data_IF_779205274149
#
_entry.id   IF_779205274149
#
_cell.length_a   1.000
_cell.length_b   1.000
_cell.length_c   1.000
_cell.angle_alpha   90.00
_cell.angle_beta   90.00
_cell.angle_gamma   90.00
#
_symmetry.space_group_name_H-M   'P 1'
#
loop_
_entity.id
_entity.type
_entity.pdbx_description
1 polymer ?
#
# COMPACT_ATOMS: atom_id res chain seq x y z
N UNK A 1 9.71 -11.27 2.72
CA UNK A 1 11.04 -11.09 1.89
C UNK A 1 12.53 -10.54 2.09
N UNK A 2 13.42 -10.59 1.36
CA UNK A 2 14.22 -10.01 1.98
C UNK A 2 14.45 -8.85 1.38
N UNK A 3 15.19 -7.81 1.63
CA UNK A 3 14.76 -5.87 1.21
C UNK A 3 16.57 -6.06 1.19
N UNK A 4 16.83 -5.20 -0.17
CA UNK A 4 18.08 -4.68 -0.75
C UNK A 4 17.67 -3.10 -1.11
N UNK A 5 18.06 -2.00 -0.14
CA UNK A 5 17.90 -1.00 -0.36
C UNK A 5 18.15 -0.16 -1.49
N UNK A 6 19.34 -0.92 -2.38
CA UNK A 6 19.14 -0.45 -3.95
C UNK A 6 18.40 -1.02 -4.70
N UNK A 7 18.08 -1.42 -4.24
CA UNK A 7 16.82 -2.47 -5.59
C UNK A 7 15.80 -1.43 -5.61
N UNK A 8 15.19 -0.99 -5.00
CA UNK A 8 14.17 -0.16 -4.28
C UNK A 8 14.58 1.35 -4.92
N UNK A 9 13.60 1.71 -5.74
CA UNK A 9 13.86 3.59 -6.25
C UNK A 9 13.17 4.50 -5.38
N UNK A 10 12.88 3.83 -4.24
CA UNK A 10 12.07 4.90 -2.68
C UNK A 10 12.47 4.60 -1.45
N UNK A 11 13.49 3.32 -1.48
CA UNK A 11 14.39 3.25 -0.41
C UNK A 11 15.73 3.57 -0.60
N UNK A 12 16.46 4.29 -1.76
CA UNK A 12 17.55 4.70 -2.00
C UNK A 12 18.10 5.71 -0.65
N UNK A 13 17.04 6.66 -1.01
CA UNK A 13 17.58 7.83 0.51
C UNK A 13 16.90 7.62 1.71
N UNK A 14 16.60 6.54 2.08
CA UNK A 14 16.49 6.12 3.59
C UNK A 14 17.66 5.68 4.41
N UNK A 15 18.10 6.35 5.46
CA UNK A 15 18.95 5.55 6.37
C UNK A 15 18.87 4.13 6.66
N UNK A 16 20.52 3.14 6.51
CA UNK A 16 19.90 1.40 5.93
C UNK A 16 19.41 1.20 7.26
N UNK A 17 19.33 1.59 8.68
CA UNK A 17 19.19 1.32 10.01
C UNK A 17 17.47 1.23 10.12
N UNK A 18 17.37 2.45 9.50
CA UNK A 18 15.60 2.56 9.56
C UNK A 18 15.07 1.33 8.65
N UNK A 19 15.60 0.83 7.61
CA UNK A 19 14.99 -0.26 6.81
C UNK A 19 15.25 -1.75 7.69
N UNK A 20 13.67 -2.10 7.31
CA UNK A 20 13.61 -3.70 7.90
C UNK A 20 14.57 -4.71 6.62
N UNK A 21 14.91 -5.76 7.59
CA UNK A 21 16.11 -6.82 6.72
C UNK A 21 15.16 -7.07 6.26
N UNK A 22 13.58 -7.74 6.33
CA UNK A 22 12.71 -8.46 5.68
C UNK A 22 11.43 -7.63 5.84
N UNK A 23 10.63 -7.36 4.75
CA UNK A 23 9.07 -7.22 4.32
C UNK A 23 8.37 -8.31 4.56
N UNK A 24 7.39 -7.82 5.16
CA UNK A 24 6.08 -8.49 5.32
C UNK A 24 6.25 -9.70 5.36
N UNK A 25 5.06 -10.42 5.98
CA UNK A 25 4.35 -11.71 5.85
C UNK A 25 3.84 -11.95 4.00
N UNK A 26 4.28 -12.77 3.66
CA UNK A 26 4.06 -13.17 2.12
C UNK A 26 3.32 -14.86 2.13
N UNK A 27 2.40 -14.95 1.64
CA UNK A 27 1.97 -16.45 1.61
C UNK A 27 3.03 -17.20 0.08
N UNK A 28 3.28 -18.39 0.65
CA UNK A 28 4.10 -19.35 -0.84
C UNK A 28 3.20 -19.47 -1.49
N UNK A 29 2.63 -18.95 -2.93
CA UNK A 29 1.78 -19.50 -3.45
C UNK A 29 2.25 -21.06 -4.29
N UNK A 30 3.75 -20.98 -4.41
CA UNK A 30 4.00 -22.33 -5.30
C UNK A 30 5.42 -22.48 -5.08
N UNK A 31 6.13 -23.27 -5.13
CA UNK A 31 7.22 -23.96 -5.10
C UNK A 31 7.79 -24.25 -6.89
N UNK A 32 8.45 -23.68 -7.08
CA UNK A 32 8.79 -24.04 -8.55
C UNK A 32 10.20 -24.71 -8.78
N UNK A 33 11.37 -24.46 -7.53
CA UNK A 33 12.18 -26.05 -7.95
C UNK A 33 12.77 -26.17 -6.62
N UNK A 34 13.73 -27.06 -6.02
CA UNK A 34 14.18 -27.46 -4.75
C UNK A 34 14.66 -25.91 -4.28
N UNK A 35 15.16 -25.45 -4.31
CA UNK A 35 15.63 -23.98 -3.94
C UNK A 35 14.73 -22.44 -4.38
N UNK A 36 13.63 -22.76 -4.92
CA UNK A 36 13.25 -21.70 -5.41
C UNK A 36 11.79 -21.82 -5.21
N UNK A 37 10.91 -20.55 -4.83
CA UNK A 37 9.80 -20.23 -4.33
C UNK A 37 8.75 -19.02 -4.96
N UNK A 38 7.34 -19.46 -5.41
CA UNK A 38 6.49 -18.17 -6.26
C UNK A 38 5.74 -17.74 -4.79
N UNK A 39 6.00 -16.26 -4.42
CA UNK A 39 5.46 -15.76 -3.31
C UNK A 39 4.15 -14.76 -3.98
N UNK A 40 3.45 -14.65 -3.26
CA UNK A 40 1.89 -13.75 -3.61
C UNK A 40 2.41 -12.27 -2.93
N UNK A 41 3.24 -11.50 -3.79
CA UNK A 41 3.53 -10.09 -3.55
C UNK A 41 2.41 -9.56 -4.19
N UNK A 42 1.93 -8.07 -3.52
CA UNK A 42 0.86 -7.07 -3.70
C UNK A 42 0.88 -6.64 -5.39
N UNK A 43 0.53 -6.40 -6.20
CA UNK A 43 -0.15 -6.24 -7.81
C UNK A 43 1.18 -4.63 -7.66
N UNK A 44 0.79 -3.80 -6.65
CA UNK A 44 1.06 -2.49 -6.47
C UNK A 44 2.76 -2.47 -6.52
N UNK A 45 3.24 -4.05 -6.01
CA UNK A 45 4.82 -3.63 -6.04
C UNK A 45 5.42 -4.51 -7.26
N UNK A 46 5.94 -3.78 -8.40
CA UNK A 46 6.69 -3.94 -9.62
C UNK A 46 7.81 -5.02 -8.88
N UNK A 47 7.94 -5.99 -8.39
CA UNK A 47 8.77 -7.16 -7.70
C UNK A 47 9.06 -8.71 -8.50
N UNK A 48 9.46 -9.01 -8.57
CA UNK A 48 9.63 -10.58 -9.50
C UNK A 48 8.93 -11.24 -8.11
N UNK A 49 8.09 -12.28 -8.68
CA UNK A 49 7.15 -12.86 -7.47
C UNK A 49 8.09 -14.31 -6.89
N UNK A 50 9.51 -14.45 -7.72
CA UNK A 50 10.15 -15.98 -7.61
C UNK A 50 11.57 -15.52 -6.69
N UNK A 51 11.49 -16.00 -5.81
CA UNK A 51 12.58 -16.02 -4.49
C UNK A 51 13.76 -17.23 -4.53
N UNK A 52 14.82 -17.17 -4.87
CA UNK A 52 15.41 -18.15 -3.97
C UNK A 52 15.67 -18.19 -2.30
N UNK A 53 15.67 -19.97 -2.26
CA UNK A 53 15.32 -19.65 -0.01
C UNK A 53 15.85 -18.84 0.35
N UNK A 54 16.99 -18.64 0.19
CA UNK A 54 17.95 -17.74 0.88
C UNK A 54 17.75 -16.23 1.08
N UNK A 55 16.76 -15.97 0.26
CA UNK A 55 15.86 -14.52 0.41
C UNK A 55 14.80 -14.74 1.28
N UNK A 56 14.82 -15.64 1.61
CA UNK A 56 13.04 -16.04 2.15
C UNK A 56 13.50 -16.70 4.30
N UNK A 57 12.47 -15.78 4.84
CA UNK A 57 12.53 -16.18 6.39
C UNK A 57 11.08 -16.57 6.85
N UNK A 58 11.20 -17.74 7.29
CA UNK A 58 10.03 -18.59 7.73
C UNK A 58 9.68 -17.56 9.08
N UNK A 59 8.27 -17.17 9.03
CA UNK A 59 7.46 -16.40 9.90
C UNK A 59 7.62 -17.88 11.46
N UNK A 60 8.07 -16.93 12.41
CA UNK A 60 7.60 -18.09 13.58
C UNK A 60 6.38 -17.45 13.99
N UNK A 61 5.23 -18.12 13.51
CA UNK A 61 3.97 -17.72 14.19
C UNK A 61 3.90 -18.35 15.97
N UNK A 62 4.05 -17.56 16.96
CA UNK A 62 4.19 -17.96 18.24
C UNK A 62 2.46 -18.77 18.77
N UNK A 63 2.63 -19.76 18.93
CA UNK A 63 1.42 -20.91 19.32
C UNK A 63 0.65 -20.11 20.45
N UNK A 64 1.08 -19.46 21.39
CA UNK A 64 0.36 -18.76 22.55
C UNK A 64 -0.13 -16.98 22.05
N UNK A 65 0.51 -16.58 20.78
CA UNK A 65 -0.19 -15.21 20.66
C UNK A 65 0.11 -14.94 19.38
N UNK A 66 -0.87 -15.04 18.48
CA UNK A 66 -0.29 -14.95 17.25
C UNK A 66 0.10 -13.29 16.41
N UNK A 67 -0.35 -12.05 17.48
CA UNK A 67 -0.22 -10.92 17.42
C UNK A 67 1.47 -10.28 17.38
N UNK A 68 2.13 -11.33 18.21
CA UNK A 68 3.43 -11.24 18.58
C UNK A 68 4.21 -11.71 17.14
N UNK A 69 3.67 -12.02 16.13
CA UNK A 69 4.74 -12.61 14.44
C UNK A 69 4.21 -10.93 14.29
N UNK A 70 3.35 -10.56 13.91
CA UNK A 70 3.04 -9.11 13.66
C UNK A 70 4.54 -8.30 14.05
N UNK A 71 4.49 -7.43 13.36
CA UNK A 71 5.49 -6.15 13.29
C UNK A 71 4.21 -5.13 13.69
N UNK A 72 4.44 -4.22 14.59
CA UNK A 72 4.14 -3.09 14.96
C UNK A 72 4.42 -1.72 14.30
N UNK A 73 5.95 -2.43 13.85
CA UNK A 73 6.56 -1.23 12.93
C UNK A 73 5.94 -0.72 11.31
N UNK A 74 5.68 0.31 11.00
CA UNK A 74 5.17 0.58 9.76
C UNK A 74 6.14 0.01 8.66
N UNK A 75 5.46 -0.78 7.66
CA UNK A 75 6.26 -1.26 6.87
C UNK A 75 6.42 -0.37 5.87
N UNK A 76 7.69 -0.93 5.53
CA UNK A 76 8.67 -0.08 4.47
C UNK A 76 8.53 0.39 2.93
N UNK A 77 7.57 -1.24 2.34
CA UNK A 77 6.93 -1.17 1.10
C UNK A 77 5.95 -1.65 1.03
N UNK A 78 5.13 -2.66 1.90
CA UNK A 78 3.48 -2.91 1.34
C UNK A 78 3.13 -1.67 2.44
N UNK A 79 2.78 -0.80 1.54
CA UNK A 79 1.00 -0.05 2.71
C UNK A 79 -0.13 -0.58 2.34
N UNK A 80 -0.69 -1.06 3.49
CA UNK A 80 -1.97 -1.91 3.90
C UNK A 80 -2.83 -1.36 2.61
N UNK A 81 -3.56 -2.19 1.27
CA UNK A 81 -4.55 -1.64 1.18
C UNK A 81 -5.75 -1.31 1.50
N UNK A 82 -5.78 0.12 1.99
CA UNK A 82 -6.88 0.73 2.44
C UNK A 82 -7.89 0.90 0.87
N UNK A 83 -7.51 0.37 -0.03
CA UNK A 83 -8.18 0.80 -1.03
C UNK A 83 -9.67 1.06 -1.61
N UNK A 84 -10.57 0.45 -0.57
CA UNK A 84 -12.24 1.07 -0.08
C UNK A 84 -12.24 1.98 0.67
N UNK A 85 -11.39 2.42 1.63
CA UNK A 85 -11.37 3.48 2.59
C UNK A 85 -11.06 4.84 1.48
N UNK A 86 -9.75 4.57 0.31
CA UNK A 86 -9.61 5.57 -0.43
C UNK A 86 -10.60 5.79 -1.68
N UNK A 87 -11.09 5.25 -1.98
CA UNK A 87 -12.35 5.35 -3.19
C UNK A 87 -13.69 5.90 -2.16
N UNK A 88 -13.98 5.26 -1.08
CA UNK A 88 -15.05 6.27 -0.33
C UNK A 88 -14.68 7.71 -0.19
N UNK A 89 -13.34 8.20 0.27
CA UNK A 89 -12.69 9.33 0.24
C UNK A 89 -12.55 10.50 -1.09
N UNK A 90 -12.29 9.29 -1.88
CA UNK A 90 -12.65 10.05 -3.38
C UNK A 90 -13.92 10.35 -3.66
N UNK A 91 -14.60 9.67 -3.38
CA UNK A 91 -16.06 9.79 -3.66
C UNK A 91 -16.90 10.60 -2.89
N UNK A 92 -16.66 11.30 -1.71
CA UNK A 92 -16.98 11.96 -0.51
C UNK A 92 -16.64 13.40 -0.95
N UNK A 93 -14.97 13.60 -1.97
CA UNK A 93 -14.58 15.14 -2.17
C UNK A 93 -14.70 15.39 -3.35
N UNK A 94 -15.50 13.88 -4.31
CA UNK A 94 -16.14 14.42 -5.88
C UNK A 94 -17.76 15.27 -5.40
N UNK A 95 -18.03 14.49 -4.52
CA UNK A 95 -19.60 15.31 -4.39
C UNK A 95 -19.99 16.50 -3.26
N UNK A 96 -18.70 17.11 -2.87
CA UNK A 96 -18.63 17.91 -2.10
C UNK A 96 -17.87 18.61 -3.35
N UNK A 97 -16.71 18.91 -4.01
CA UNK A 97 -17.06 19.48 -5.66
C UNK A 97 -17.73 19.85 -6.52
N UNK A 98 -18.64 19.09 -6.34
CA UNK A 98 -20.15 19.00 -7.35
C UNK A 98 -21.12 20.14 -6.42
N UNK A 99 -21.43 20.16 -4.72
CA UNK A 99 -22.17 20.76 -4.88
C UNK A 99 -21.53 22.32 -4.49
N UNK A 100 -20.65 22.27 -4.29
CA UNK A 100 -19.56 23.62 -4.76
C UNK A 100 -20.38 24.61 -6.31
N UNK A 101 -19.96 23.76 -6.74
CA UNK A 101 -20.32 24.15 -8.19
C UNK A 101 -21.52 24.05 -8.35
N UNK A 102 -22.61 23.92 -7.76
CA UNK A 102 -24.25 23.86 -7.93
C UNK A 102 -24.39 25.00 -6.97
N UNK A 103 -23.95 25.76 -6.22
CA UNK A 103 -24.13 26.67 -5.46
C UNK A 103 -23.73 27.87 -6.23
N UNK A 104 -22.48 27.93 -6.81
CA UNK A 104 -21.94 28.68 -7.86
C UNK A 104 -22.82 29.04 -9.10
N UNK A 105 -23.32 27.96 -9.56
CA UNK A 105 -24.38 28.28 -10.85
C UNK A 105 -25.78 28.64 -9.89
N UNK A 106 -26.08 28.61 -9.34
CA UNK A 106 -27.46 29.36 -8.37
C UNK A 106 -27.65 30.94 -7.86
N UNK A 107 -26.29 30.94 -7.73
CA UNK A 107 -25.82 32.33 -7.71
C UNK A 107 -25.88 33.82 -8.45
N UNK A 108 -25.06 32.79 -9.87
CA UNK A 108 -25.19 33.10 -11.07
C UNK A 108 -26.46 33.43 -11.54
N UNK A 109 -27.30 32.52 -11.30
CA UNK A 109 -28.93 32.51 -11.67
C UNK A 109 -30.05 33.23 -10.81
N UNK A 110 -29.43 33.65 -9.85
CA UNK A 110 -30.15 34.45 -8.73
C UNK A 110 -29.82 35.57 -9.25
N UNK A 111 -29.01 36.50 -10.39
CA UNK A 111 -28.72 37.69 -10.81
C UNK A 111 -29.59 37.85 -12.11
N UNK A 112 -30.48 38.34 -12.20
CA UNK A 112 -31.49 38.99 -13.01
C UNK A 112 -32.62 40.20 -12.30
N UNK A 113 -32.04 41.48 -12.18
CA UNK A 113 -33.24 42.08 -11.88
C UNK A 113 -32.56 43.16 -11.58
N UNK A 114 -31.89 43.98 -12.15
CA UNK A 114 -31.53 45.67 -11.90
C UNK A 114 -30.79 45.90 -13.27
N UNK A 115 -32.12 46.24 -14.31
CA UNK A 115 -31.77 46.94 -15.65
C UNK A 115 -33.22 47.75 -15.85
N UNK A 116 -33.94 48.92 -14.92
CA UNK A 116 -33.91 50.11 -15.32
C UNK A 116 -34.20 50.62 -14.09
#
# INVERSE_FOLDING_TARGET
>A
MKLYPYSFKHLKNMHKVLLHRYEGPFPIRKRIGKVAYKVEVSPHLEIHMVFHVSQLKAVNKDKEDERRAESHRAPTLVTKTHDHEVKEIIAVLGQVAQRARELSNLEERAHPLKEK
#
